data_IF_359382406179
#
_entry.id   IF_359382406179
#
_cell.length_a   1.000
_cell.length_b   1.000
_cell.length_c   1.000
_cell.angle_alpha   90.00
_cell.angle_beta   90.00
_cell.angle_gamma   90.00
#
_symmetry.space_group_name_H-M   'P 1'
#
loop_
_entity.id
_entity.type
_entity.pdbx_description
1 polymer ?
#
# COMPACT_ATOMS: atom_id res chain seq x y z
N UNK A 1 3.87 -22.46 3.00
CA UNK A 1 2.68 -21.76 2.56
C UNK A 1 2.86 -20.91 1.52
N UNK A 2 2.02 -20.23 0.41
CA UNK A 2 2.27 -19.33 -0.22
C UNK A 2 2.18 -18.24 0.12
N UNK A 3 1.91 -18.12 1.74
CA UNK A 3 1.36 -16.74 3.05
C UNK A 3 2.85 -16.63 3.02
N UNK A 4 3.74 -18.19 3.53
CA UNK A 4 4.60 -17.66 4.00
C UNK A 4 6.34 -17.38 3.42
N UNK A 5 6.02 -17.54 2.19
CA UNK A 5 6.81 -16.89 0.82
C UNK A 5 6.32 -15.25 0.67
N UNK A 6 4.91 -15.13 0.56
CA UNK A 6 4.64 -13.73 0.69
C UNK A 6 5.58 -12.74 1.42
N UNK A 7 5.34 -13.43 2.86
CA UNK A 7 6.03 -12.69 4.08
C UNK A 7 7.28 -12.58 3.77
N UNK A 8 7.99 -13.66 3.25
CA UNK A 8 9.55 -13.61 3.46
C UNK A 8 9.65 -12.63 1.74
N UNK A 9 9.41 -12.20 0.72
CA UNK A 9 9.57 -11.00 0.25
C UNK A 9 8.76 -10.10 0.27
N UNK A 10 8.26 -9.74 1.08
CA UNK A 10 7.88 -8.67 1.77
C UNK A 10 9.45 -7.83 2.77
N UNK A 11 9.49 -8.97 3.45
CA UNK A 11 10.75 -8.58 4.24
C UNK A 11 11.98 -8.28 3.85
N UNK A 12 12.38 -8.87 2.55
CA UNK A 12 12.87 -8.55 1.74
C UNK A 12 12.81 -7.48 0.81
N UNK A 13 12.11 -6.70 1.02
CA UNK A 13 11.66 -5.27 0.54
C UNK A 13 12.58 -3.75 1.73
N UNK A 14 12.80 -4.42 2.50
CA UNK A 14 12.98 -3.75 3.64
C UNK A 14 14.31 -3.00 3.50
N UNK A 15 15.55 -3.66 2.97
CA UNK A 15 16.78 -3.09 2.82
C UNK A 15 16.61 -2.20 1.55
N UNK A 16 16.00 -2.36 0.79
CA UNK A 16 15.71 -1.51 -0.89
C UNK A 16 14.95 -0.27 -0.18
N UNK A 17 14.29 -0.33 1.23
CA UNK A 17 13.40 1.12 1.16
C UNK A 17 14.04 1.52 1.96
N UNK A 18 15.38 0.89 2.79
CA UNK A 18 16.50 2.05 3.75
C UNK A 18 17.54 2.50 2.66
N UNK A 19 18.27 1.16 1.52
CA UNK A 19 19.07 2.19 0.79
C UNK A 19 18.28 3.34 -0.21
N UNK A 20 16.82 3.33 -0.21
CA UNK A 20 16.32 4.85 -1.23
C UNK A 20 16.02 5.75 -0.43
N UNK A 21 15.73 5.44 1.29
CA UNK A 21 15.98 6.29 2.19
C UNK A 21 17.41 7.17 2.22
N UNK A 22 17.91 6.22 2.55
CA UNK A 22 19.92 7.07 2.73
C UNK A 22 19.53 8.04 1.47
N UNK A 23 19.89 7.23 0.14
CA UNK A 23 19.92 7.76 -1.04
C UNK A 23 18.97 9.32 -0.90
N UNK A 24 18.45 9.57 -1.10
CA UNK A 24 17.06 11.00 -1.06
C UNK A 24 17.57 11.51 -0.02
N UNK A 25 17.89 11.15 1.29
CA UNK A 25 18.68 12.14 2.19
C UNK A 25 19.67 12.85 1.83
N UNK A 26 20.25 12.41 1.64
CA UNK A 26 21.74 12.54 0.63
C UNK A 26 21.67 13.69 -0.19
N UNK A 27 20.90 13.06 -1.14
CA UNK A 27 20.35 14.11 -2.44
C UNK A 27 20.12 15.57 -1.49
N UNK A 28 18.99 15.07 -0.75
CA UNK A 28 18.03 16.19 -0.12
C UNK A 28 19.36 17.16 0.47
N UNK A 29 19.81 16.46 1.15
CA UNK A 29 21.25 17.69 1.60
C UNK A 29 22.15 17.80 0.69
N UNK A 30 22.60 17.47 -0.33
CA UNK A 30 23.10 18.06 -1.30
C UNK A 30 22.36 19.44 -1.84
N UNK A 31 21.15 19.14 -2.52
CA UNK A 31 20.22 20.04 -3.22
C UNK A 31 19.84 21.02 -2.49
N UNK A 32 20.18 21.30 -0.92
CA UNK A 32 19.83 22.03 0.08
C UNK A 32 21.01 23.35 -0.30
N UNK A 33 22.60 23.13 -1.07
CA UNK A 33 23.22 23.61 -1.14
C UNK A 33 23.86 23.86 -2.08
N UNK A 34 23.58 22.94 -3.19
CA UNK A 34 24.23 23.29 -4.41
C UNK A 34 22.94 23.87 -5.09
N UNK A 35 23.46 25.36 -6.33
CA UNK A 35 22.00 25.77 -6.76
C UNK A 35 22.03 24.98 -7.98
N UNK A 36 23.01 23.98 -8.49
CA UNK A 36 22.48 23.62 -9.82
C UNK A 36 21.75 22.01 -9.77
N UNK A 37 21.56 22.01 -8.43
CA UNK A 37 20.71 20.64 -8.06
C UNK A 37 19.61 21.71 -7.40
N UNK A 38 19.13 22.66 -7.40
CA UNK A 38 17.30 23.10 -6.82
C UNK A 38 16.65 22.93 -7.31
N UNK A 39 16.65 22.81 -8.73
CA UNK A 39 15.55 22.46 -9.58
C UNK A 39 14.78 21.11 -10.02
N UNK A 40 15.61 20.19 -9.11
CA UNK A 40 15.25 18.64 -9.08
C UNK A 40 15.00 18.77 -7.42
N UNK A 41 14.84 19.72 -6.87
CA UNK A 41 14.32 19.66 -5.41
C UNK A 41 12.97 19.12 -5.09
N UNK A 42 12.38 19.36 -6.15
CA UNK A 42 10.66 19.32 -6.21
C UNK A 42 10.46 17.50 -6.61
N UNK A 43 11.35 17.31 -7.07
CA UNK A 43 11.19 15.71 -7.57
C UNK A 43 11.64 15.14 -6.33
N UNK A 44 12.65 15.43 -5.85
CA UNK A 44 13.04 14.58 -4.42
C UNK A 44 12.44 14.88 -3.25
N UNK A 45 11.53 15.88 -3.24
CA UNK A 45 10.85 16.00 -2.39
C UNK A 45 9.24 14.87 -2.86
N UNK A 46 8.59 14.46 -3.80
CA UNK A 46 7.83 13.88 -4.44
C UNK A 46 8.12 12.63 -4.34
N UNK A 47 9.67 11.78 -4.31
CA UNK A 47 10.10 10.51 -3.91
C UNK A 47 10.09 10.30 -2.14
N UNK A 48 10.03 11.43 -1.89
CA UNK A 48 10.30 11.27 -0.40
C UNK A 48 8.68 10.88 0.34
N UNK A 49 7.86 11.70 -0.02
CA UNK A 49 6.68 11.29 0.61
C UNK A 49 6.31 10.22 -0.55
N UNK A 50 6.50 9.59 -1.32
CA UNK A 50 6.21 8.17 -2.08
C UNK A 50 6.71 6.83 -1.04
N UNK A 51 8.06 7.27 -0.55
CA UNK A 51 8.88 6.39 -0.04
C UNK A 51 8.14 6.15 1.21
N UNK A 52 7.67 6.96 2.12
CA UNK A 52 7.33 7.40 2.84
C UNK A 52 5.93 6.17 3.42
N UNK A 53 4.76 7.05 2.35
CA UNK A 53 3.96 5.73 2.04
C UNK A 53 4.06 4.40 2.18
N UNK A 54 4.99 4.19 1.20
CA UNK A 54 5.87 2.73 1.12
C UNK A 54 5.88 1.60 1.83
N UNK A 55 6.78 2.64 3.07
CA UNK A 55 7.36 1.87 3.99
C UNK A 55 6.18 1.44 5.16
N UNK A 56 5.18 2.28 4.63
CA UNK A 56 3.73 2.57 5.61
C UNK A 56 2.91 0.97 4.61
N UNK A 57 3.07 1.02 3.60
CA UNK A 57 1.76 -0.05 2.84
C UNK A 57 3.19 -1.61 3.05
N UNK A 58 4.29 -1.34 3.10
CA UNK A 58 5.27 -2.89 3.28
C UNK A 58 4.70 -3.67 4.51
N UNK A 59 4.90 -1.96 5.49
CA UNK A 59 4.38 -2.72 7.18
C UNK A 59 3.13 -3.31 7.21
N UNK A 60 2.28 -2.73 6.91
CA UNK A 60 0.89 -3.16 6.24
C UNK A 60 1.11 -4.56 6.05
N UNK A 61 1.22 -4.75 4.83
CA UNK A 61 1.31 -5.92 4.26
C UNK A 61 1.68 -6.97 4.73
N UNK A 62 2.98 -7.11 5.81
CA UNK A 62 3.42 -8.19 6.89
C UNK A 62 2.41 -8.25 7.44
N UNK A 63 1.51 -7.24 7.79
CA UNK A 63 0.24 -7.91 8.81
C UNK A 63 -0.45 -8.50 8.21
N UNK A 64 -0.96 -8.32 7.18
CA UNK A 64 -1.99 -8.75 5.98
C UNK A 64 -1.39 -10.31 5.65
N UNK A 65 -0.34 -10.50 5.48
CA UNK A 65 0.66 -12.00 5.12
C UNK A 65 0.22 -12.20 6.55
N UNK A 66 0.72 -12.57 8.08
CA UNK A 66 1.14 -12.77 8.87
C UNK A 66 -0.82 -13.43 8.59
N UNK A 67 -1.72 -12.76 8.81
CA UNK A 67 -3.19 -13.05 9.30
C UNK A 67 -3.38 -14.10 8.30
N UNK A 68 -3.06 -14.10 6.94
CA UNK A 68 -2.98 -14.97 5.75
C UNK A 68 -2.68 -16.00 6.30
N UNK A 69 -1.61 -16.14 6.79
CA UNK A 69 -0.88 -17.25 7.02
C UNK A 69 -1.50 -18.49 8.34
N UNK A 70 -1.81 -17.37 9.38
CA UNK A 70 -3.07 -18.16 10.58
C UNK A 70 -4.84 -19.13 9.46
N UNK A 71 -4.89 -17.71 8.62
CA UNK A 71 -6.40 -17.90 8.40
C UNK A 71 -6.35 -19.08 6.95
N UNK A 72 -5.07 -19.32 6.65
CA UNK A 72 -5.13 -20.73 5.53
C UNK A 72 -4.80 -22.05 6.44
N UNK A 73 -4.38 -22.01 7.60
CA UNK A 73 -3.77 -23.32 8.53
C UNK A 73 -5.32 -24.26 8.46
N UNK A 74 -6.50 -23.88 7.91
CA UNK A 74 -7.17 -24.99 8.06
C UNK A 74 -8.14 -25.49 6.63
N UNK A 75 -7.28 -25.66 5.66
CA UNK A 75 -7.89 -25.73 4.36
C UNK A 75 -8.59 -25.28 3.73
N UNK A 76 -9.78 -24.53 4.44
CA UNK A 76 -10.75 -24.33 3.86
C UNK A 76 -10.87 -23.05 2.70
N UNK A 77 -11.13 -23.26 1.32
CA UNK A 77 -10.90 -22.00 0.59
C UNK A 77 -12.13 -20.84 0.66
N UNK A 78 -11.70 -19.93 0.68
CA UNK A 78 -11.77 -18.26 0.78
C UNK A 78 -11.87 -17.21 -0.72
N UNK A 79 -12.09 -17.72 -1.78
CA UNK A 79 -12.33 -16.77 -2.97
C UNK A 79 -12.67 -15.62 -2.71
N UNK A 80 -13.50 -15.03 -2.43
CA UNK A 80 -13.83 -13.32 -1.72
C UNK A 80 -12.88 -12.62 -1.25
N UNK A 81 -12.23 -13.53 -0.29
CA UNK A 81 -10.84 -12.91 0.44
C UNK A 81 -9.32 -12.58 -0.36
N UNK A 82 -9.35 -13.77 -1.74
CA UNK A 82 -8.28 -14.40 -2.07
C UNK A 82 -8.40 -12.82 -3.24
N UNK A 83 -9.58 -13.23 -3.55
CA UNK A 83 -10.06 -11.70 -4.25
C UNK A 83 -9.97 -10.32 -4.46
N UNK A 84 -10.42 -10.50 -3.03
CA UNK A 84 -10.19 -8.72 -2.31
C UNK A 84 -8.79 -8.40 -1.89
N UNK A 85 -7.34 -9.35 -1.74
CA UNK A 85 -6.36 -9.46 -1.49
C UNK A 85 -5.32 -9.20 -2.80
N UNK A 86 -6.12 -9.55 -4.03
CA UNK A 86 -5.66 -9.32 -5.41
C UNK A 86 -5.98 -8.24 -6.15
N UNK A 87 -7.30 -7.73 -5.83
CA UNK A 87 -7.51 -6.12 -6.40
C UNK A 87 -6.76 -5.11 -5.94
N UNK A 88 -5.59 -5.04 -5.01
CA UNK A 88 -4.63 -4.23 -4.85
C UNK A 88 -3.58 -4.13 -5.82
N UNK A 89 -3.15 -5.26 -6.32
CA UNK A 89 -2.32 -5.08 -7.51
C UNK A 89 -2.24 -4.59 -8.35
N UNK A 90 -3.38 -4.54 -9.45
CA UNK A 90 -3.42 -2.72 -10.21
C UNK A 90 -2.78 -1.67 -9.77
N UNK A 91 -3.38 -1.01 -8.52
CA UNK A 91 -3.27 0.32 -8.21
C UNK A 91 -1.62 -0.10 -7.41
N UNK A 92 -1.10 -1.01 -6.94
CA UNK A 92 0.20 -1.12 -6.39
C UNK A 92 1.34 -1.20 -7.90
N UNK A 93 0.90 -1.54 -9.03
CA UNK A 93 1.82 -2.07 -10.02
C UNK A 93 1.66 -0.25 -10.71
N UNK A 94 0.41 0.34 -10.93
CA UNK A 94 0.54 1.65 -11.35
C UNK A 94 1.38 2.65 -10.54
N UNK A 95 1.12 2.75 -8.99
CA UNK A 95 1.89 3.44 -8.00
C UNK A 95 3.73 3.08 -8.99
N UNK A 96 4.29 1.62 -8.87
CA UNK A 96 5.17 1.57 -9.20
C UNK A 96 5.69 2.05 -10.61
N UNK A 97 4.67 2.41 -11.09
CA UNK A 97 5.17 3.32 -12.51
C UNK A 97 5.24 4.93 -12.20
N UNK A 98 4.68 5.53 -11.27
CA UNK A 98 4.56 6.83 -11.06
C UNK A 98 6.06 7.06 -10.29
N UNK A 99 6.82 6.25 -9.83
CA UNK A 99 8.45 6.65 -9.65
C UNK A 99 9.38 7.01 -11.06
N UNK A 100 8.74 6.33 -12.08
CA UNK A 100 9.92 6.84 -13.30
C UNK A 100 8.35 7.90 -14.39
N UNK A 101 7.29 7.83 -14.11
CA UNK A 101 5.99 8.65 -14.23
C UNK A 101 5.20 9.46 -14.08
N UNK A 102 5.25 10.31 -12.95
CA UNK A 102 3.92 10.94 -12.50
C UNK A 102 2.92 11.15 -12.84
N UNK A 103 3.06 11.05 -14.42
CA UNK A 103 1.20 11.49 -14.81
C UNK A 103 0.37 10.13 -14.53
N UNK A 104 0.83 8.87 -14.21
CA UNK A 104 0.17 7.59 -13.41
C UNK A 104 -0.36 8.02 -12.91
N UNK A 105 -0.03 9.17 -11.63
CA UNK A 105 -0.13 9.30 -10.09
C UNK A 105 -1.83 9.02 -10.59
N UNK A 106 -2.67 9.98 -11.28
CA UNK A 106 -3.81 10.18 -11.20
C UNK A 106 -4.71 8.91 -11.41
N UNK A 107 -4.27 8.09 -12.23
CA UNK A 107 -4.48 6.62 -12.79
C UNK A 107 -4.44 5.68 -11.87
N UNK A 108 -3.59 5.79 -10.94
CA UNK A 108 -3.27 4.84 -9.95
C UNK A 108 -4.40 5.33 -8.41
N UNK A 109 -4.51 6.82 -8.30
CA UNK A 109 -5.07 6.73 -7.30
C UNK A 109 -6.77 6.76 -7.33
N UNK A 110 -7.45 6.38 -8.90
CA UNK A 110 -8.29 6.65 -9.14
C UNK A 110 -9.02 4.85 -9.08
N UNK A 111 -7.64 3.96 -9.34
CA UNK A 111 -7.93 2.45 -9.25
C UNK A 111 -7.86 2.19 -7.94
N UNK A 112 -7.27 2.85 -6.92
CA UNK A 112 -7.00 2.67 -5.50
C UNK A 112 -8.33 3.21 -4.50
N UNK A 113 -8.93 4.10 -4.97
CA UNK A 113 -10.34 4.68 -4.41
C UNK A 113 -11.43 3.72 -5.07
N UNK A 114 -11.67 3.38 -6.50
CA UNK A 114 -12.57 2.56 -6.68
C UNK A 114 -12.75 0.95 -6.11
N UNK A 115 -11.31 0.30 -5.50
CA UNK A 115 -10.74 -0.78 -4.15
C UNK A 115 -11.23 -0.18 -3.08
N UNK A 116 -10.83 1.09 -2.78
CA UNK A 116 -11.08 1.26 -1.48
C UNK A 116 -12.50 1.02 -0.75
N UNK A 117 -13.58 1.49 -1.87
CA UNK A 117 -15.24 1.64 -1.75
C UNK A 117 -15.70 -0.06 -1.45
N UNK A 118 -14.87 -0.59 -1.98
CA UNK A 118 -15.43 -2.29 -2.16
C UNK A 118 -14.93 -3.01 -0.84
N UNK A 119 -14.24 -2.25 0.28
CA UNK A 119 -13.77 -3.04 1.37
C UNK A 119 -14.27 -2.98 2.70
N UNK A 120 -16.00 -3.35 2.35
CA UNK A 120 -16.59 -3.49 2.99
C UNK A 120 -17.15 -5.00 3.60
N UNK A 121 -16.82 -5.50 4.82
CA UNK A 121 -16.72 -6.70 5.68
C UNK A 121 -18.33 -7.21 5.18
N UNK A 122 -19.28 -6.38 5.82
CA UNK A 122 -20.74 -6.71 5.99
C UNK A 122 -21.61 -7.06 4.69
N UNK A 123 -20.71 -6.84 3.26
CA UNK A 123 -21.16 -6.78 1.96
C UNK A 123 -20.34 -7.79 1.09
N UNK A 124 -18.82 -7.67 1.43
CA UNK A 124 -18.58 -9.15 0.86
C UNK A 124 -18.99 -10.66 1.58
N UNK A 125 -18.32 -10.47 2.52
CA UNK A 125 -18.73 -11.79 3.53
C UNK A 125 -19.86 -11.76 4.83
N UNK A 126 -20.96 -11.38 4.64
CA UNK A 126 -21.61 -11.31 5.34
C UNK A 126 -21.96 -12.20 7.03
N UNK A 127 -21.81 -13.62 6.48
CA UNK A 127 -21.41 -14.77 7.13
C UNK A 127 -20.75 -14.83 7.93
N UNK A 128 -19.57 -14.31 7.65
CA UNK A 128 -18.12 -15.14 7.43
C UNK A 128 -17.55 -14.93 8.73
N UNK A 129 -16.99 -15.96 9.80
CA UNK A 129 -16.23 -15.94 10.98
C UNK A 129 -15.29 -14.53 11.45
N UNK A 130 -15.42 -14.05 12.33
CA UNK A 130 -14.74 -13.22 13.14
C UNK A 130 -13.24 -13.10 12.18
N UNK A 131 -12.65 -13.89 12.22
CA UNK A 131 -11.02 -14.22 11.54
C UNK A 131 -11.18 -13.70 10.69
N UNK A 132 -12.18 -13.85 9.33
CA UNK A 132 -12.13 -13.42 7.64
C UNK A 132 -12.52 -12.33 7.85
N UNK A 133 -13.64 -11.74 8.80
CA UNK A 133 -13.99 -10.45 8.51
C UNK A 133 -12.54 -9.30 8.99
N UNK A 134 -11.95 -10.29 10.00
CA UNK A 134 -10.87 -9.13 10.43
C UNK A 134 -9.55 -8.84 9.52
N UNK A 135 -9.42 -10.36 8.81
CA UNK A 135 -8.62 -10.16 7.24
C UNK A 135 -8.85 -8.75 6.13
N UNK A 136 -10.10 -8.19 6.11
CA UNK A 136 -10.30 -6.99 5.35
C UNK A 136 -10.72 -5.73 6.12
N UNK A 137 -10.73 -5.89 7.31
CA UNK A 137 -10.48 -4.50 8.09
C UNK A 137 -8.94 -4.27 8.52
N UNK A 138 -7.99 -5.66 8.07
CA UNK A 138 -6.34 -4.76 8.24
C UNK A 138 -6.08 -4.60 6.84
N UNK A 139 -6.92 -4.99 5.63
CA UNK A 139 -6.43 -4.62 4.05
C UNK A 139 -7.38 -2.80 4.47
N UNK A 140 -7.53 -2.32 5.05
CA UNK A 140 -8.11 -0.97 4.78
C UNK A 140 -7.14 -0.06 5.24
N UNK A 141 -6.48 0.01 6.00
CA UNK A 141 -5.60 0.65 6.22
C UNK A 141 -4.18 0.40 5.16
N UNK A 142 -4.15 -0.33 4.29
CA UNK A 142 -3.15 -0.80 3.40
C UNK A 142 -3.54 -0.08 2.12
N UNK A 143 -4.83 0.04 2.00
CA UNK A 143 -5.38 1.19 0.74
C UNK A 143 -5.78 2.15 1.39
N UNK A 144 -5.57 2.96 2.67
CA UNK A 144 -4.98 4.32 3.33
C UNK A 144 -3.54 4.57 2.76
N UNK A 145 -3.05 3.89 3.09
CA UNK A 145 -1.22 3.94 2.79
C UNK A 145 -1.30 4.37 0.99
N UNK A 146 -1.98 3.71 0.68
CA UNK A 146 -1.25 3.60 -1.01
C UNK A 146 -2.17 4.57 -1.68
N UNK A 147 -3.82 4.91 -0.62
CA UNK A 147 -4.18 6.40 -1.63
C UNK A 147 -2.86 7.59 -0.89
N UNK A 148 -2.53 7.35 0.43
CA UNK A 148 -1.79 8.57 0.87
C UNK A 148 -0.50 8.59 -0.27
N UNK A 149 -0.05 7.06 -0.87
CA UNK A 149 1.29 7.27 -1.68
C UNK A 149 0.56 7.91 -3.38
N UNK A 150 0.05 8.47 -3.46
CA UNK A 150 -0.79 9.27 -4.42
C UNK A 150 -0.86 10.60 -4.35
N UNK A 151 -0.42 11.33 -2.68
CA UNK A 151 -0.55 12.55 -2.51
C UNK A 151 -1.89 12.78 -1.96
N UNK A 152 -3.28 11.62 -1.89
CA UNK A 152 -3.88 12.11 -1.43
C UNK A 152 -3.83 12.39 0.48
N UNK A 153 -4.85 13.06 0.85
CA UNK A 153 -4.97 13.18 2.34
C UNK A 153 -5.34 12.13 2.95
N UNK A 154 -5.07 11.79 4.39
CA UNK A 154 -5.14 10.73 5.07
C UNK A 154 -6.63 10.92 5.32
N UNK A 155 -7.45 12.22 5.75
CA UNK A 155 -8.66 12.13 5.72
C UNK A 155 -9.92 11.71 4.86
N UNK A 156 -9.13 12.25 3.57
CA UNK A 156 -10.22 12.12 2.23
C UNK A 156 -10.03 10.08 1.70
N UNK A 157 -9.02 9.78 2.32
CA UNK A 157 -8.41 8.38 2.22
C UNK A 157 -9.08 7.25 2.82
N UNK A 158 -9.42 8.15 3.85
CA UNK A 158 -10.11 7.16 5.02
C UNK A 158 -11.89 7.22 4.70
N UNK A 159 -12.27 8.95 4.31
CA UNK A 159 -13.45 8.70 3.66
C UNK A 159 -13.65 8.43 2.45
N UNK A 160 -12.87 7.41 1.89
CA UNK A 160 -12.97 7.05 0.41
C UNK A 160 -13.82 5.17 0.82
N UNK A 161 -13.01 4.76 1.91
CA UNK A 161 -13.52 3.57 2.85
C UNK A 161 -14.88 3.29 2.96
N UNK A 162 -15.87 2.38 3.12
CA UNK A 162 -17.06 2.22 3.35
C UNK A 162 -16.89 1.86 4.94
N UNK A 163 -18.09 2.90 6.16
CA UNK A 163 -18.07 3.30 7.63
C UNK A 163 -18.37 1.78 7.69
N UNK A 164 -17.96 1.08 8.49
CA UNK A 164 -18.03 -0.36 9.29
C UNK A 164 -19.24 -0.35 10.46
N UNK A 165 -20.36 -0.64 10.45
CA UNK A 165 -21.79 -1.02 10.62
C UNK A 165 -21.74 -1.98 11.64
#
# INVERSE_FOLDING_TARGET
SASAAALERVRGTQPVIDAWSAALESAIGVARISPFVRRHRGELERQSALLASLDLATRNLRIVARRTDFLIGDGVPRPELAEAVAAFGPGIALLGRCVSDASMTALARQDLVLLATTLDPQRMIPDARLAEKTLLVILRPLAVDLLTATGMDAASARAALPELV
#
